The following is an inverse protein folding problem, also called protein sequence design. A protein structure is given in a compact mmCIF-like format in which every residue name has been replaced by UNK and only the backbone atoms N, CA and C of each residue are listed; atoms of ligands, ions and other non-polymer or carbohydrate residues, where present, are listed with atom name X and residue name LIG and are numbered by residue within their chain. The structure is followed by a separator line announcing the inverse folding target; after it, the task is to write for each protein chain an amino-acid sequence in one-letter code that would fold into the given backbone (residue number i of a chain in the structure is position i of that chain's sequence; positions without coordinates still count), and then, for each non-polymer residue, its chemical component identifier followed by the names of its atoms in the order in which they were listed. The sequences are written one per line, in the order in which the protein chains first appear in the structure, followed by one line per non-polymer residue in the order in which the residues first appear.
data_IF_653770997866
#
_entry.id   IF_653770997866
#
_cell.length_a   1.000
_cell.length_b   1.000
_cell.length_c   1.000
_cell.angle_alpha   90.00
_cell.angle_beta   90.00
_cell.angle_gamma   90.00
#
_symmetry.space_group_name_H-M   'P 1'
#
loop_
_entity.id
_entity.type
_entity.pdbx_description
1 polymer ?
#
# COMPACT_ATOMS: atom_id res chain seq x y z
N UNK A 1 -2.16 -10.15 -13.88
CA UNK A 1 -1.13 -9.73 -12.70
C UNK A 1 0.23 -9.96 -13.52
N UNK A 2 1.12 -9.24 -13.61
CA UNK A 2 2.67 -8.94 -14.58
C UNK A 2 3.93 -9.79 -13.51
N UNK A 3 3.75 -9.52 -12.50
CA UNK A 3 4.40 -10.26 -11.21
C UNK A 3 5.37 -11.37 -11.54
N UNK A 4 4.81 -12.42 -11.72
CA UNK A 4 5.37 -13.64 -12.68
C UNK A 4 6.47 -13.64 -14.05
N UNK A 5 5.52 -12.80 -14.56
CA UNK A 5 6.45 -12.57 -15.83
C UNK A 5 7.72 -11.86 -15.59
N UNK A 6 7.91 -10.48 -14.78
CA UNK A 6 8.88 -10.06 -14.66
C UNK A 6 9.81 -10.41 -14.11
N UNK A 7 9.34 -11.19 -12.28
CA UNK A 7 9.88 -12.22 -11.53
C UNK A 7 11.25 -13.09 -12.24
N UNK A 8 10.46 -14.17 -13.14
CA UNK A 8 10.93 -14.97 -13.99
C UNK A 8 12.49 -14.21 -14.76
N UNK A 9 11.79 -13.27 -15.77
CA UNK A 9 13.03 -12.16 -16.22
C UNK A 9 13.83 -11.51 -15.37
N UNK A 10 13.63 -11.08 -14.08
CA UNK A 10 14.93 -10.52 -13.32
C UNK A 10 15.61 -11.44 -12.83
N UNK A 11 14.97 -12.33 -12.14
CA UNK A 11 15.20 -13.25 -11.06
C UNK A 11 16.40 -14.56 -11.84
N UNK A 12 16.21 -15.72 -10.83
CA UNK A 12 17.66 -16.75 -11.45
C UNK A 12 17.66 -16.74 -12.51
N UNK A 13 16.29 -17.57 -13.21
CA UNK A 13 16.06 -17.72 -14.64
C UNK A 13 16.51 -16.76 -15.88
N UNK A 14 16.96 -15.48 -15.17
CA UNK A 14 17.08 -14.23 -16.44
C UNK A 14 18.10 -13.43 -15.86
N UNK A 15 18.36 -12.10 -15.77
CA UNK A 15 18.97 -11.05 -14.92
C UNK A 15 19.93 -11.71 -14.04
N UNK A 16 19.38 -12.91 -13.38
CA UNK A 16 19.77 -13.17 -12.03
C UNK A 16 20.08 -12.27 -10.48
N UNK A 17 18.83 -11.35 -10.79
CA UNK A 17 18.96 -10.05 -9.70
C UNK A 17 18.34 -11.00 -8.55
N UNK A 18 19.03 -10.20 -6.90
CA UNK A 18 18.33 -10.69 -5.74
C UNK A 18 16.92 -10.02 -6.07
N UNK A 19 15.42 -10.57 -5.53
CA UNK A 19 14.31 -10.78 -5.80
C UNK A 19 13.77 -10.00 -4.55
N UNK A 20 13.17 -9.10 -4.04
CA UNK A 20 11.94 -8.61 -2.74
C UNK A 20 10.87 -7.85 -3.27
N UNK A 21 9.86 -7.78 -3.20
CA UNK A 21 8.68 -7.32 -3.09
C UNK A 21 7.66 -6.63 -1.65
N UNK A 22 6.59 -6.28 -1.94
CA UNK A 22 5.30 -5.79 -0.90
C UNK A 22 4.63 -5.86 -2.06
N UNK A 23 3.71 -6.80 -1.41
CA UNK A 23 2.13 -6.93 -1.78
C UNK A 23 1.25 -7.29 -1.44
N UNK A 24 -0.52 -7.17 -1.61
CA UNK A 24 -1.28 -6.61 -0.97
C UNK A 24 -1.81 -8.25 -0.58
N UNK A 25 -2.68 -8.80 0.02
CA UNK A 25 -2.99 -10.03 0.68
C UNK A 25 -3.74 -10.74 -0.57
N UNK A 26 -4.72 -9.92 -1.35
CA UNK A 26 -5.14 -10.51 -2.30
C UNK A 26 -4.23 -11.27 -2.93
N UNK A 27 -3.17 -10.80 -3.49
CA UNK A 27 -2.07 -10.62 -4.11
C UNK A 27 -0.83 -11.70 -3.98
N UNK A 28 -1.03 -12.19 -2.75
CA UNK A 28 -0.40 -12.63 -2.58
C UNK A 28 -0.02 -14.22 -3.07
N UNK A 29 -0.88 -14.97 -3.25
CA UNK A 29 -1.41 -15.92 -4.66
C UNK A 29 -0.42 -15.96 -6.12
N UNK A 30 -0.61 -14.55 -6.34
CA UNK A 30 0.52 -14.52 -7.15
C UNK A 30 2.16 -14.32 -7.43
N UNK A 31 1.86 -13.64 -6.28
CA UNK A 31 3.47 -13.37 -6.10
C UNK A 31 4.36 -14.38 -5.66
N UNK A 32 3.85 -15.57 -4.78
CA UNK A 32 4.24 -16.67 -4.22
C UNK A 32 4.65 -17.85 -5.62
N UNK A 33 3.43 -18.01 -6.77
CA UNK A 33 4.16 -18.41 -7.62
C UNK A 33 5.25 -17.84 -8.28
N UNK A 34 4.81 -16.71 -8.63
CA UNK A 34 6.28 -15.94 -9.94
C UNK A 34 7.44 -15.84 -9.06
N UNK A 35 7.65 -15.90 -7.84
CA UNK A 35 9.07 -16.16 -6.40
C UNK A 35 9.11 -17.53 -6.96
N UNK A 36 8.43 -18.55 -6.66
CA UNK A 36 9.20 -20.10 -7.13
C UNK A 36 9.42 -20.18 -8.62
N UNK A 37 8.94 -19.69 -9.39
CA UNK A 37 9.29 -20.00 -10.73
C UNK A 37 10.05 -18.97 -11.09
N UNK A 38 10.70 -18.05 -10.01
CA UNK A 38 11.69 -17.47 -10.59
C UNK A 38 13.58 -17.63 -9.68
N UNK A 39 13.04 -18.99 -9.13
CA UNK A 39 14.27 -19.36 -7.86
C UNK A 39 14.23 -18.51 -6.57
N UNK A 40 13.02 -17.26 -6.49
CA UNK A 40 13.48 -16.56 -5.29
C UNK A 40 12.47 -16.78 -4.26
N UNK A 41 12.29 -18.08 -4.09
CA UNK A 41 11.50 -18.40 -2.79
C UNK A 41 11.84 -18.32 -1.22
N UNK A 42 13.16 -17.89 -1.34
CA UNK A 42 13.87 -17.94 -0.11
C UNK A 42 14.19 -16.41 0.14
N UNK A 43 13.94 -15.65 -0.42
CA UNK A 43 14.33 -13.83 -0.70
C UNK A 43 13.06 -13.68 -0.20
N UNK A 44 11.62 -14.12 -0.31
CA UNK A 44 10.95 -13.44 0.22
C UNK A 44 9.77 -12.18 -0.37
N UNK A 45 8.43 -12.15 0.05
CA UNK A 45 8.16 -10.63 -0.04
C UNK A 45 7.15 -10.44 1.30
N UNK A 46 7.03 -8.99 1.33
CA UNK A 46 6.01 -9.16 2.51
C UNK A 46 4.56 -8.38 2.09
N UNK A 47 3.49 -8.76 3.10
CA UNK A 47 2.53 -8.64 2.92
C UNK A 47 1.66 -7.84 3.42
N UNK A 48 1.13 -6.17 2.57
CA UNK A 48 0.16 -5.96 3.61
C UNK A 48 -1.44 -6.41 3.60
N UNK A 49 -1.92 -6.39 5.14
CA UNK A 49 -3.27 -7.02 5.40
C UNK A 49 -4.25 -6.28 4.52
N UNK A 50 -4.73 -5.44 3.63
CA UNK A 50 -5.29 -4.93 2.61
C UNK A 50 -5.00 -3.96 1.77
N UNK A 51 -4.01 -3.06 1.71
CA UNK A 51 -3.07 -2.85 0.89
C UNK A 51 -2.17 -1.63 1.69
N UNK A 52 -1.38 -1.45 0.99
CA UNK A 52 -0.44 0.26 1.52
C UNK A 52 -0.68 1.18 2.02
N UNK A 53 -2.12 1.32 1.78
CA UNK A 53 -2.76 2.64 2.13
C UNK A 53 -3.66 2.54 3.58
N UNK A 54 -4.41 1.11 3.68
CA UNK A 54 -4.75 0.69 5.03
C UNK A 54 -3.57 0.43 6.06
N UNK A 55 -2.05 0.22 5.73
CA UNK A 55 -1.23 0.13 6.22
C UNK A 55 -1.01 1.61 7.18
N UNK A 56 -0.55 2.74 6.42
CA UNK A 56 -0.50 3.71 6.12
C UNK A 56 -1.66 4.67 7.29
N UNK A 57 -2.76 4.25 7.07
CA UNK A 57 -3.65 4.99 7.70
C UNK A 57 -3.68 4.54 9.35
N UNK A 58 -3.40 2.80 9.04
CA UNK A 58 -3.21 2.01 10.51
C UNK A 58 -2.18 3.03 11.24
N UNK A 59 -0.87 3.19 10.95
CA UNK A 59 -0.15 3.58 11.55
C UNK A 59 -0.20 4.75 11.84
N UNK A 60 -0.85 5.86 11.17
CA UNK A 60 -0.97 7.27 11.38
C UNK A 60 -2.09 7.43 12.07
N UNK A 61 -3.37 6.80 12.03
CA UNK A 61 -4.43 7.01 12.73
C UNK A 61 -5.48 8.08 12.06
N UNK A 62 -6.75 7.59 12.04
CA UNK A 62 -7.64 8.34 11.36
C UNK A 62 -7.71 9.83 11.85
N UNK A 63 -7.42 10.17 12.85
CA UNK A 63 -7.54 11.73 12.85
C UNK A 63 -6.44 12.29 12.41
N UNK A 64 -5.26 11.83 12.46
CA UNK A 64 -3.75 12.74 11.70
C UNK A 64 -4.13 12.35 10.44
N UNK A 65 -4.85 11.73 9.64
CA UNK A 65 -5.12 11.12 8.08
C UNK A 65 -6.03 12.43 7.98
N UNK A 66 -6.95 12.49 8.84
CA UNK A 66 -8.05 13.66 8.27
C UNK A 66 -7.58 15.05 8.43
N UNK A 67 -6.19 15.71 9.30
CA UNK A 67 -5.86 16.33 9.76
C UNK A 67 -4.60 16.81 7.85
N UNK A 68 -4.05 15.82 7.39
CA UNK A 68 -3.45 15.75 6.54
C UNK A 68 -4.08 16.23 5.12
N UNK A 69 -5.47 15.46 4.98
CA UNK A 69 -6.81 16.13 3.87
C UNK A 69 -6.74 17.32 4.13
N UNK A 70 -6.99 18.28 5.52
CA UNK A 70 -7.24 19.26 5.58
C UNK A 70 -6.33 20.30 5.16
N UNK A 71 -4.95 20.12 5.29
CA UNK A 71 -3.57 20.49 4.96
C UNK A 71 -3.79 20.30 3.54
N UNK A 72 -3.88 19.55 3.01
CA UNK A 72 -4.09 19.50 1.51
C UNK A 72 -4.99 20.06 0.65
N UNK A 73 -5.91 20.95 0.81
CA UNK A 73 -6.84 21.57 1.42
C UNK A 73 -8.26 20.75 0.73
N UNK A 74 -8.30 19.43 0.48
CA UNK A 74 -9.23 18.64 -0.17
C UNK A 74 -10.50 18.37 1.40
N UNK A 75 -10.45 18.86 2.34
CA UNK A 75 -11.49 18.68 3.40
C UNK A 75 -12.78 18.51 2.54
N UNK A 76 -13.22 20.31 2.02
CA UNK A 76 -14.52 20.00 1.64
C UNK A 76 -15.10 18.71 0.69
N UNK A 77 -13.67 18.23 -0.08
CA UNK A 77 -13.89 17.19 -0.89
C UNK A 77 -14.20 15.63 -0.09
N UNK A 78 -13.56 15.28 1.32
CA UNK A 78 -13.82 14.46 1.95
C UNK A 78 -15.76 14.57 2.43
N UNK A 79 -15.87 15.89 2.82
CA UNK A 79 -16.95 16.20 3.68
C UNK A 79 -18.49 15.69 2.91
N UNK A 80 -17.93 15.93 1.24
CA UNK A 80 -18.98 15.42 0.49
C UNK A 80 -18.96 14.06 -0.07
N UNK A 81 -17.70 13.58 0.23
CA UNK A 81 -17.43 11.96 0.06
C UNK A 81 -18.26 10.84 1.15
N UNK A 82 -18.01 11.93 2.48
CA UNK A 82 -18.66 10.81 3.82
C UNK A 82 -19.84 10.67 3.79
N UNK A 83 -20.46 12.03 3.25
CA UNK A 83 -21.75 11.78 3.37
C UNK A 83 -22.76 11.12 2.00
N UNK A 84 -22.17 10.49 1.43
CA UNK A 84 -22.36 9.55 0.59
C UNK A 84 -23.30 8.04 1.08
N UNK A 85 -24.23 7.58 0.50
CA UNK A 85 -24.72 6.55 0.68
C UNK A 85 -24.16 5.58 1.48
N UNK A 86 -22.60 4.77 0.44
CA UNK A 86 -22.14 3.73 -0.22
C UNK A 86 -21.12 3.85 1.28
N UNK A 87 -20.66 4.99 1.80
CA UNK A 87 -19.80 5.35 3.40
C UNK A 87 -20.62 4.98 4.34
N UNK A 88 -21.98 5.07 4.15
CA UNK A 88 -22.57 4.69 5.85
C UNK A 88 -22.36 3.23 6.41
N UNK A 89 -22.33 3.07 7.47
CA UNK A 89 -21.58 1.70 8.65
C UNK A 89 -20.54 1.45 7.97
N UNK A 90 -19.27 2.18 7.13
CA UNK A 90 -17.53 1.50 6.85
C UNK A 90 -17.02 1.92 8.23
N UNK A 91 -16.11 1.45 8.58
CA UNK A 91 -14.71 1.91 9.56
C UNK A 91 -14.43 3.02 8.79
N UNK A 92 -13.99 4.41 9.60
CA UNK A 92 -13.36 6.11 9.39
C UNK A 92 -12.06 5.13 8.23
N UNK A 93 -11.14 4.13 9.01
CA UNK A 93 -10.27 3.77 7.82
C UNK A 93 -10.44 3.21 6.49
N UNK A 94 -11.83 2.50 6.12
CA UNK A 94 -12.05 2.23 5.20
C UNK A 94 -12.51 3.50 4.46
N UNK A 95 -13.11 4.49 4.89
CA UNK A 95 -13.83 5.65 3.62
C UNK A 95 -12.37 6.21 3.75
N UNK A 96 -11.88 6.63 4.14
CA UNK A 96 -10.36 7.12 3.82
C UNK A 96 -9.81 6.50 2.71
N UNK A 97 -9.53 5.12 2.57
CA UNK A 97 -9.01 3.94 1.51
C UNK A 97 -9.44 4.36 0.50
N UNK A 98 -10.97 4.50 0.78
CA UNK A 98 -11.79 4.71 -0.45
C UNK A 98 -12.18 6.35 -1.41
N UNK A 99 -11.63 7.14 0.08
CA UNK A 99 -11.57 8.42 -0.78
C UNK A 99 -10.27 8.62 -1.64
N UNK A 100 -8.59 8.25 -0.96
CA UNK A 100 -7.85 8.48 -1.69
C UNK A 100 -8.20 7.48 -3.22
N UNK A 101 -9.19 6.40 -3.46
CA UNK A 101 -9.21 6.30 -4.80
C UNK A 101 -9.82 6.68 -5.49
N UNK A 102 -10.65 7.81 -5.15
CA UNK A 102 -11.87 8.29 -5.69
C UNK A 102 -11.69 9.47 -7.24
N UNK A 103 -10.37 9.55 -7.33
CA UNK A 103 -9.78 10.60 -8.49
C UNK A 103 -8.53 10.16 -9.24
N UNK A 104 -8.50 10.37 -10.53
CA UNK A 104 -6.78 9.81 -11.14
C UNK A 104 -6.14 10.75 -10.41
N UNK A 105 -4.76 10.15 -9.91
CA UNK A 105 -3.58 10.88 -9.54
C UNK A 105 -3.81 10.80 -7.81
N UNK A 106 -4.30 10.85 -7.06
CA UNK A 106 -5.06 11.28 -6.02
C UNK A 106 -4.33 10.25 -5.15
N UNK A 107 -4.71 8.81 -5.36
CA UNK A 107 -3.70 7.77 -4.58
C UNK A 107 -2.31 8.06 -5.03
N UNK A 108 -1.77 8.26 -6.17
CA UNK A 108 0.07 8.62 -5.84
C UNK A 108 -0.04 9.52 -5.24
N UNK A 109 -0.67 11.08 -5.29
CA UNK A 109 -0.50 12.11 -4.36
C UNK A 109 -0.25 11.65 -2.92
N UNK A 110 -1.69 11.25 -2.25
CA UNK A 110 -1.38 11.14 -0.95
C UNK A 110 -0.68 9.77 -0.53
N UNK A 111 -0.08 8.49 -1.34
CA UNK A 111 0.60 8.03 -1.00
C UNK A 111 1.97 8.97 -0.63
N UNK A 112 2.40 9.93 -1.21
CA UNK A 112 3.65 10.73 -0.46
C UNK A 112 3.34 11.20 0.34
N UNK A 113 2.24 11.83 0.81
CA UNK A 113 1.52 12.86 2.39
C UNK A 113 1.87 11.88 3.25
N UNK A 114 1.22 11.01 2.87
CA UNK A 114 1.23 9.68 4.87
C UNK A 114 2.63 9.14 4.57
N UNK A 115 2.90 8.90 3.73
CA UNK A 115 4.37 8.29 4.25
C UNK A 115 5.37 9.14 4.60
N UNK A 116 5.37 10.64 4.52
CA UNK A 116 6.24 11.78 4.79
C UNK A 116 5.95 11.95 6.14
N UNK A 117 4.56 12.14 6.24
CA UNK A 117 4.08 12.06 7.69
C UNK A 117 4.00 11.12 8.27
N UNK A 118 4.80 9.83 8.45
CA UNK A 118 5.09 8.72 9.32
C UNK A 118 6.52 9.24 9.80
N UNK A 119 5.96 9.17 11.39
CA UNK A 119 7.17 8.85 12.15
C UNK A 119 8.07 7.80 12.08
N UNK A 120 9.25 7.73 11.45
CA UNK A 120 10.21 6.59 11.49
C UNK A 120 10.40 5.77 12.29
N UNK A 121 9.71 6.08 13.68
CA UNK A 121 9.63 5.01 14.57
C UNK A 121 8.40 4.04 14.60
N UNK A 122 7.70 4.45 13.54
CA UNK A 122 6.32 3.70 13.75
C UNK A 122 6.02 3.54 11.95
N UNK A 123 6.81 2.76 11.08
CA UNK A 123 6.73 2.68 9.50
C UNK A 123 5.74 1.17 10.18
N UNK A 124 5.16 0.98 9.00
CA UNK A 124 4.20 -0.29 8.73
C UNK A 124 5.16 -1.42 8.81
N UNK A 125 4.75 -2.69 9.30
CA UNK A 125 5.83 -3.62 9.37
C UNK A 125 6.00 -4.13 8.65
N UNK A 126 4.59 -4.40 7.17
CA UNK A 126 5.45 -4.80 5.58
C UNK A 126 6.07 -3.93 4.99
N UNK A 127 6.32 -2.38 4.75
CA UNK A 127 7.22 -1.76 4.94
C UNK A 127 8.42 -1.51 5.15
N UNK A 128 8.74 -1.52 6.51
CA UNK A 128 9.98 -1.76 7.31
C UNK A 128 10.47 -2.97 7.26
N UNK A 129 10.18 -4.08 7.13
CA UNK A 129 10.37 -5.55 6.82
C UNK A 129 11.40 -5.33 5.23
N UNK A 130 10.35 -4.48 4.09
CA UNK A 130 10.40 -4.44 2.82
C UNK A 130 12.03 -3.64 2.91
N UNK A 131 12.22 -2.67 3.25
CA UNK A 131 12.93 -1.45 3.52
C UNK A 131 14.54 -1.98 4.48
N UNK A 132 14.09 -3.02 5.51
CA UNK A 132 15.29 -3.26 6.10
C UNK A 132 15.88 -5.02 5.13
N UNK A 133 15.07 -4.72 4.40
CA UNK A 133 15.63 -5.94 3.29
C UNK A 133 16.65 -5.88 1.94
N UNK A 134 16.76 -4.57 1.91
CA UNK A 134 17.49 -3.82 0.41
C UNK A 134 18.53 -3.65 1.07
#
# INVERSE_FOLDING_TARGET
MSVGRYARLLGSPGLGLRLTGLCDEAERPYYARGFERAGAAQQGFFVCAADLEDELIRALGVTRVEELVREEGDLRALQTFLRQPAQRGRAPQQQFRRFFGTKKGRKIHYGRVLVQALDPDRVPAPLEGLLSSL
#
